data_IF_277422235516
#
_entry.id   IF_277422235516
#
_cell.length_a   1.000
_cell.length_b   1.000
_cell.length_c   1.000
_cell.angle_alpha   90.00
_cell.angle_beta   90.00
_cell.angle_gamma   90.00
#
_symmetry.space_group_name_H-M   'P 1'
#
loop_
_entity.id
_entity.type
_entity.pdbx_description
1 polymer ?
#
# COMPACT_ATOMS: atom_id res chain seq x y z
N UNK A 1 -1.02 1.08 -10.65
CA UNK A 1 0.74 0.58 -11.10
C UNK A 1 1.66 1.34 -9.86
N UNK A 2 1.22 2.46 -9.43
CA UNK A 2 2.11 2.79 -7.76
C UNK A 2 3.01 1.92 -6.97
N UNK A 3 2.07 0.56 -6.82
CA UNK A 3 2.24 -0.54 -5.57
C UNK A 3 3.74 -0.56 -5.62
N UNK A 4 4.53 -1.02 -7.36
CA UNK A 4 5.69 -1.73 -7.14
C UNK A 4 6.87 -0.74 -6.32
N UNK A 5 6.96 0.60 -6.99
CA UNK A 5 7.61 1.97 -6.34
C UNK A 5 7.67 1.88 -4.96
N UNK A 6 6.32 1.49 -4.50
CA UNK A 6 6.59 1.92 -3.05
C UNK A 6 6.89 0.92 -2.17
N UNK A 7 6.79 -0.83 -2.85
CA UNK A 7 7.69 -1.68 -2.20
C UNK A 7 9.08 -1.88 -2.32
N UNK A 8 9.65 -1.25 -3.08
CA UNK A 8 10.85 -1.11 -2.93
C UNK A 8 11.51 0.20 -1.79
N UNK A 9 10.96 1.00 -1.71
CA UNK A 9 10.67 1.83 -1.28
C UNK A 9 10.56 1.52 0.56
N UNK A 10 9.38 0.66 1.29
CA UNK A 10 8.99 -0.03 1.70
C UNK A 10 10.40 -1.04 2.25
N UNK A 11 10.65 -1.67 1.50
CA UNK A 11 11.79 -2.94 1.73
C UNK A 11 13.26 -1.82 2.24
N UNK A 12 13.89 -1.09 1.11
CA UNK A 12 14.84 -0.29 2.08
C UNK A 12 14.93 0.34 3.61
N UNK A 13 13.62 1.33 3.45
CA UNK A 13 12.74 1.74 5.10
C UNK A 13 12.99 0.48 5.64
N UNK A 14 12.69 -0.51 5.61
CA UNK A 14 12.95 -1.69 6.43
C UNK A 14 14.21 -2.38 6.54
N UNK A 15 14.86 -2.12 5.73
CA UNK A 15 16.31 -3.06 5.59
C UNK A 15 17.13 -2.31 6.89
N UNK A 16 17.21 -0.39 6.71
CA UNK A 16 17.56 0.36 7.16
C UNK A 16 17.54 0.05 8.73
N UNK A 17 16.05 0.05 9.07
CA UNK A 17 15.78 -0.29 10.29
C UNK A 17 16.10 -1.38 10.69
N UNK A 18 16.32 -2.67 10.17
CA UNK A 18 16.95 -3.77 10.82
C UNK A 18 18.67 -3.57 10.72
N UNK A 19 19.00 -3.39 9.77
CA UNK A 19 20.27 -2.85 10.34
C UNK A 19 20.77 -2.22 11.65
N UNK A 20 19.84 -0.62 11.69
CA UNK A 20 20.13 0.19 12.81
C UNK A 20 19.59 -0.63 14.18
N UNK A 21 19.10 -1.32 14.68
CA UNK A 21 18.51 -1.92 15.12
C UNK A 21 19.18 -3.25 15.49
N UNK A 22 20.05 -3.74 14.76
CA UNK A 22 20.72 -5.07 14.96
C UNK A 22 20.21 -6.34 14.92
N UNK A 23 19.04 -6.40 14.25
CA UNK A 23 18.25 -7.69 14.41
C UNK A 23 18.81 -9.38 14.01
N UNK A 24 20.34 -8.91 13.39
CA UNK A 24 20.55 -10.14 13.17
C UNK A 24 20.43 -11.09 11.70
N UNK A 25 18.98 -10.64 11.63
CA UNK A 25 18.39 -11.04 10.23
C UNK A 25 18.07 -10.15 9.34
N UNK A 26 18.23 -9.51 8.77
CA UNK A 26 18.21 -8.09 8.15
C UNK A 26 17.63 -8.41 6.54
N UNK A 27 18.00 -9.18 5.75
CA UNK A 27 17.45 -10.10 5.11
C UNK A 27 15.76 -10.66 4.92
N UNK A 28 16.00 -11.32 6.08
CA UNK A 28 14.75 -12.26 6.47
C UNK A 28 13.74 -10.93 6.90
N UNK A 29 14.44 -10.18 7.38
CA UNK A 29 13.00 -8.63 7.98
C UNK A 29 12.84 -8.13 6.80
N UNK A 30 13.36 -7.79 5.47
CA UNK A 30 13.53 -6.85 4.21
C UNK A 30 12.58 -7.69 3.41
N UNK A 31 12.68 -9.04 3.24
CA UNK A 31 12.21 -9.60 2.12
C UNK A 31 10.38 -10.02 2.96
N UNK A 32 10.16 -10.17 4.44
CA UNK A 32 9.11 -10.24 4.79
C UNK A 32 8.24 -9.36 4.86
N UNK A 33 8.97 -7.55 5.37
CA UNK A 33 8.38 -6.97 4.54
C UNK A 33 7.28 -6.53 3.10
N UNK A 34 8.23 -6.88 2.42
CA UNK A 34 7.83 -6.72 1.32
C UNK A 34 6.84 -7.92 0.63
N UNK A 35 6.90 -8.96 1.29
CA UNK A 35 6.13 -10.09 0.87
C UNK A 35 4.56 -9.80 1.74
N UNK A 36 4.80 -9.00 2.97
CA UNK A 36 3.89 -8.94 3.74
C UNK A 36 2.55 -7.90 3.43
N UNK A 37 3.64 -6.24 2.92
CA UNK A 37 2.91 -5.28 1.52
C UNK A 37 2.23 -6.02 0.63
N UNK A 38 2.81 -6.84 -0.28
CA UNK A 38 1.87 -7.40 -1.45
C UNK A 38 0.45 -8.23 -1.33
N UNK A 39 0.62 -8.71 0.05
CA UNK A 39 -0.27 -10.04 0.81
C UNK A 39 -1.44 -8.75 1.39
N UNK A 40 -1.20 -7.75 2.29
CA UNK A 40 -2.36 -7.30 2.56
C UNK A 40 -2.69 -6.07 1.33
N UNK A 41 -1.80 -5.39 0.34
CA UNK A 41 -2.50 -4.99 -0.82
C UNK A 41 -3.34 -5.44 -1.45
N UNK A 42 -3.33 -6.60 -1.86
CA UNK A 42 -4.11 -8.08 -2.17
C UNK A 42 -4.85 -8.13 -1.86
N UNK A 43 -5.57 -8.45 -0.43
CA UNK A 43 -6.23 -8.52 0.72
C UNK A 43 -7.02 -7.01 0.43
N UNK A 44 -7.11 -6.08 0.51
CA UNK A 44 -7.66 -4.77 0.43
C UNK A 44 -8.02 -4.56 -0.94
N UNK A 45 -7.37 -4.93 -1.87
CA UNK A 45 -8.09 -5.15 -3.26
C UNK A 45 -9.66 -5.66 -3.34
N UNK A 46 -9.36 -6.99 -2.92
CA UNK A 46 -10.53 -7.79 -2.57
C UNK A 46 -11.23 -7.81 -1.59
N UNK A 47 -11.21 -6.77 -0.60
CA UNK A 47 -12.19 -5.76 -0.02
C UNK A 47 -12.69 -4.72 -0.21
N UNK A 48 -12.05 -3.95 -1.41
CA UNK A 48 -12.64 -3.14 -2.43
C UNK A 48 -13.68 -3.51 -3.33
N UNK A 49 -12.95 -4.47 -3.95
CA UNK A 49 -14.51 -5.27 -4.88
C UNK A 49 -15.16 -5.86 -4.25
N UNK A 50 -14.91 -6.51 -3.22
CA UNK A 50 -16.00 -6.85 -2.75
C UNK A 50 -17.04 -6.16 -2.07
N UNK A 51 -16.91 -4.80 -1.29
CA UNK A 51 -17.81 -3.24 -1.20
C UNK A 51 -18.26 -2.77 -2.37
N UNK A 52 -17.74 -2.66 -3.57
CA UNK A 52 -17.88 -2.28 -4.86
C UNK A 52 -19.36 -2.56 -5.39
N UNK A 53 -19.17 -4.40 -5.19
CA UNK A 53 -20.04 -5.46 -6.14
C UNK A 53 -21.00 -5.34 -5.14
N UNK A 54 -21.07 -5.25 -3.64
CA UNK A 54 -22.00 -5.65 -2.43
C UNK A 54 -22.68 -4.44 -2.74
N UNK A 55 -22.86 -3.21 -3.29
CA UNK A 55 -23.16 -1.79 -3.36
C UNK A 55 -23.69 -1.51 -4.55
N UNK A 56 -23.26 -2.53 -5.83
CA UNK A 56 -23.45 -2.64 -7.35
C UNK A 56 -24.94 -3.05 -7.24
N UNK A 57 -25.72 -2.34 -8.50
CA UNK A 57 -26.95 -2.75 -8.92
C UNK A 57 -27.27 -3.81 -9.56
N UNK A 58 -26.10 -4.02 -10.64
CA UNK A 58 -26.29 -5.09 -11.62
C UNK A 58 -24.38 -5.42 -11.70
N UNK A 59 -24.13 -6.87 -11.54
CA UNK A 59 -22.64 -7.04 -11.89
C UNK A 59 -23.11 -7.86 -13.44
N UNK A 60 -23.64 -7.17 -14.43
CA UNK A 60 -24.19 -7.25 -15.82
C UNK A 60 -22.55 -7.66 -16.69
N UNK A 61 -23.34 -8.44 -17.80
CA UNK A 61 -22.06 -8.69 -18.65
C UNK A 61 -21.23 -7.54 -19.46
N UNK A 62 -21.14 -6.63 -19.13
CA UNK A 62 -19.94 -5.13 -19.36
C UNK A 62 -19.29 -4.83 -18.13
N UNK A 63 -19.45 -5.78 -16.78
CA UNK A 63 -18.81 -5.80 -15.64
C UNK A 63 -16.85 -6.17 -15.91
N UNK A 64 -16.34 -4.70 -16.03
CA UNK A 64 -14.78 -4.87 -16.45
C UNK A 64 -14.08 -5.71 -15.19
N UNK A 65 -13.75 -6.78 -15.08
CA UNK A 65 -13.15 -7.53 -13.99
C UNK A 65 -11.75 -7.26 -13.58
N UNK A 66 -11.03 -6.46 -14.38
CA UNK A 66 -9.87 -6.46 -14.64
C UNK A 66 -9.34 -6.14 -13.03
N UNK A 67 -8.09 -6.75 -12.38
CA UNK A 67 -7.97 -7.20 -11.25
C UNK A 67 -7.02 -6.21 -10.88
N UNK A 68 -6.39 -5.12 -11.78
CA UNK A 68 -5.65 -4.10 -11.43
C UNK A 68 -6.01 -3.04 -11.41
N UNK A 69 -7.24 -2.44 -11.82
CA UNK A 69 -8.00 -1.03 -11.42
C UNK A 69 -9.55 -1.48 -11.02
N UNK A 70 -8.97 -0.57 -9.63
CA UNK A 70 -10.52 -0.15 -9.39
C UNK A 70 -11.12 0.42 -9.46
N UNK A 71 -10.80 1.81 -10.34
CA UNK A 71 -11.21 3.50 -10.85
C UNK A 71 -11.82 2.97 -12.07
N UNK A 72 -11.89 1.87 -13.20
CA UNK A 72 -12.77 1.47 -13.81
C UNK A 72 -13.87 0.22 -13.72
N UNK A 73 -14.52 0.07 -12.41
CA UNK A 73 -15.48 -0.73 -12.29
C UNK A 73 -16.65 -0.47 -12.67
N UNK A 74 -16.81 -0.57 -13.94
CA UNK A 74 -18.77 0.04 -14.31
C UNK A 74 -19.28 -1.14 -13.46
N UNK A 75 -20.53 -0.58 -12.70
CA UNK A 75 -21.41 -1.81 -12.03
C UNK A 75 -22.78 -1.20 -12.66
N UNK A 76 -22.40 -0.86 -14.06
CA UNK A 76 -24.40 -1.04 -14.51
C UNK A 76 -24.14 -0.44 -15.75
N UNK A 77 -24.68 -1.12 -16.75
CA UNK A 77 -25.12 -0.61 -18.45
C UNK A 77 -25.48 0.35 -18.52
N UNK A 78 -24.58 1.26 -19.63
CA UNK A 78 -24.78 2.70 -19.53
C UNK A 78 -24.55 3.99 -18.48
N UNK A 79 -23.60 3.88 -17.41
CA UNK A 79 -22.81 4.78 -16.51
C UNK A 79 -23.30 5.08 -15.54
N UNK A 80 -24.85 5.00 -15.36
CA UNK A 80 -25.13 5.50 -13.84
C UNK A 80 -25.57 4.46 -13.59
N UNK A 81 -25.48 3.66 -11.91
CA UNK A 81 -25.89 2.98 -10.96
C UNK A 81 -24.84 2.21 -10.27
N UNK A 82 -24.16 2.96 -9.06
CA UNK A 82 -22.89 2.40 -8.24
C UNK A 82 -22.60 3.36 -7.62
N UNK A 83 -22.11 3.16 -6.42
CA UNK A 83 -21.07 3.68 -5.35
C UNK A 83 -20.24 5.04 -5.94
N UNK A 84 -19.89 4.25 -7.00
CA UNK A 84 -18.64 5.35 -7.79
C UNK A 84 -19.37 5.86 -8.78
N UNK A 85 -20.43 6.50 -8.86
CA UNK A 85 -21.33 7.61 -9.65
C UNK A 85 -21.13 8.51 -9.32
N UNK A 86 -20.47 9.86 -10.13
CA UNK A 86 -20.81 11.41 -10.15
C UNK A 86 -19.78 11.83 -9.38
N UNK A 87 -19.59 12.96 -8.53
CA UNK A 87 -18.54 13.36 -8.03
C UNK A 87 -18.10 12.81 -6.63
N UNK A 88 -18.70 12.18 -5.87
CA UNK A 88 -18.64 11.28 -4.67
C UNK A 88 -17.81 10.46 -5.24
N UNK A 89 -18.53 9.64 -5.92
CA UNK A 89 -17.86 8.49 -6.69
C UNK A 89 -16.37 8.46 -7.34
N UNK A 90 -16.32 9.49 -7.91
CA UNK A 90 -14.53 9.97 -8.24
C UNK A 90 -13.89 9.54 -6.93
N UNK A 91 -14.41 10.62 -5.72
CA UNK A 91 -13.44 10.65 -4.82
C UNK A 91 -13.49 9.28 -4.19
N UNK A 92 -14.52 8.35 -3.90
CA UNK A 92 -14.70 6.93 -3.84
C UNK A 92 -13.96 6.09 -4.58
N UNK A 93 -13.64 6.37 -5.44
CA UNK A 93 -12.91 5.73 -6.86
C UNK A 93 -10.98 5.72 -6.42
N UNK A 94 -10.49 7.68 -5.90
CA UNK A 94 -9.59 7.54 -6.10
C UNK A 94 -9.53 6.97 -4.21
N UNK A 95 -10.18 6.69 -2.92
CA UNK A 95 -9.92 5.86 -2.31
C UNK A 95 -9.87 4.88 -2.37
N UNK A 96 -10.50 4.07 -2.91
CA UNK A 96 -10.52 2.68 -3.18
C UNK A 96 -9.13 2.56 -4.02
N UNK A 97 -8.56 2.99 -4.40
CA UNK A 97 -7.07 3.01 -5.10
C UNK A 97 -5.76 3.43 -4.04
N UNK A 98 -6.18 4.02 -3.58
CA UNK A 98 -5.17 4.38 -2.23
C UNK A 98 -5.17 3.50 -1.02
N UNK A 99 -6.56 2.98 -0.74
CA UNK A 99 -6.93 2.05 0.41
C UNK A 99 -5.86 1.32 0.48
N UNK A 100 -5.44 0.65 -0.56
CA UNK A 100 -4.95 -0.65 -0.50
C UNK A 100 -3.33 -1.34 0.00
N UNK A 101 -2.44 0.53 -0.55
CA UNK A 101 -1.62 1.30 -0.62
C UNK A 101 -1.31 1.58 0.87
N UNK A 102 -1.53 2.07 1.33
CA UNK A 102 -2.53 2.95 2.79
C UNK A 102 -2.06 1.86 4.08
N UNK A 103 -2.99 0.43 3.83
CA UNK A 103 -3.10 0.02 4.84
C UNK A 103 -1.87 -0.96 4.83
N UNK A 104 -1.57 -1.49 3.34
CA UNK A 104 -0.22 -2.44 3.62
C UNK A 104 1.38 -1.65 4.19
N UNK A 105 1.39 -0.54 3.52
CA UNK A 105 2.17 0.35 4.36
C UNK A 105 2.57 0.99 5.61
N UNK A 106 0.79 1.00 6.15
CA UNK A 106 0.50 1.12 7.89
C UNK A 106 0.80 -0.38 8.93
N UNK A 107 0.60 -1.43 7.79
CA UNK A 107 0.64 -2.83 8.47
C UNK A 107 2.36 -3.30 8.30
N UNK A 108 2.63 -2.93 7.55
CA UNK A 108 4.37 -2.54 7.83
C UNK A 108 4.88 -1.98 8.77
N UNK A 109 4.16 -0.68 8.91
CA UNK A 109 5.02 0.63 9.52
C UNK A 109 4.74 -0.35 10.81
N UNK A 110 3.59 -1.17 11.46
CA UNK A 110 3.45 -1.48 12.38
C UNK A 110 3.92 -2.78 12.68
N UNK A 111 4.05 -3.55 12.10
CA UNK A 111 5.55 -4.50 12.65
C UNK A 111 6.67 -4.59 13.06
N UNK A 112 7.29 -2.93 11.81
CA UNK A 112 8.28 -2.60 11.88
C UNK A 112 8.42 -1.90 13.22
N UNK A 113 7.63 -1.41 13.84
CA UNK A 113 7.77 -0.41 15.12
C UNK A 113 7.32 -1.28 16.56
N UNK A 114 7.14 -2.24 16.19
CA UNK A 114 6.55 -3.03 17.41
C UNK A 114 7.92 -4.22 17.63
N UNK A 115 7.78 -4.87 16.72
CA UNK A 115 8.70 -6.17 16.44
C UNK A 115 10.26 -5.57 15.93
N UNK A 116 10.85 -4.88 15.25
CA UNK A 116 12.21 -4.79 14.85
C UNK A 116 12.09 -3.67 15.76
N UNK A 117 11.74 -2.40 15.77
CA UNK A 117 12.43 -0.97 16.98
C UNK A 117 12.02 -1.56 18.54
N UNK A 118 10.64 -1.86 18.51
CA UNK A 118 10.65 -2.26 19.97
C UNK A 118 9.83 -0.79 20.82
N UNK A 119 9.35 -0.15 20.02
CA UNK A 119 8.88 1.11 20.16
C UNK A 119 7.65 0.95 20.87
N UNK A 120 6.96 1.91 21.21
CA UNK A 120 5.24 2.73 21.29
C UNK A 120 4.17 2.76 19.74
N UNK A 121 3.50 2.66 19.70
CA UNK A 121 2.59 2.59 18.46
C UNK A 121 2.32 3.91 18.44
N UNK A 122 2.95 5.20 17.83
CA UNK A 122 2.22 6.32 17.97
C UNK A 122 3.07 7.23 16.50
N UNK A 123 2.09 8.27 15.47
CA UNK A 123 2.67 8.69 14.36
C UNK A 123 3.98 8.63 14.36
N UNK A 124 4.55 9.42 15.27
CA UNK A 124 6.13 9.54 15.26
C UNK A 124 6.96 8.50 14.85
N UNK A 125 6.79 6.99 15.60
CA UNK A 125 7.51 5.81 15.29
C UNK A 125 7.15 5.63 14.22
N UNK A 126 5.72 5.13 13.92
CA UNK A 126 5.50 4.68 12.62
C UNK A 126 6.05 5.18 11.73
N UNK A 127 6.22 6.23 11.08
CA UNK A 127 7.17 6.87 10.59
C UNK A 127 8.62 7.39 10.52
N UNK A 128 8.86 6.69 11.68
CA UNK A 128 10.29 7.03 11.70
C UNK A 128 11.23 6.78 10.21
N UNK A 129 12.10 7.43 10.45
CA UNK A 129 13.47 6.81 9.54
C UNK A 129 12.76 7.33 8.14
N UNK A 130 11.73 7.36 7.41
CA UNK A 130 11.55 7.44 6.62
C UNK A 130 12.56 8.89 5.88
N UNK A 131 12.07 10.00 6.11
CA UNK A 131 12.94 11.27 6.03
C UNK A 131 14.69 11.01 5.82
N UNK A 132 15.05 10.18 6.66
CA UNK A 132 16.22 9.61 6.43
C UNK A 132 16.78 8.56 5.30
N UNK A 133 15.76 8.37 5.06
CA UNK A 133 16.12 7.38 4.18
C UNK A 133 16.35 8.24 2.34
N UNK A 134 14.98 9.33 1.74
CA UNK A 134 15.64 9.88 1.10
C UNK A 134 16.22 10.62 1.34
N UNK A 135 17.24 11.23 2.36
CA UNK A 135 18.56 11.37 2.22
C UNK A 135 19.11 10.85 1.99
N UNK A 136 19.71 9.54 2.63
CA UNK A 136 20.78 7.97 2.30
C UNK A 136 20.17 7.36 0.35
N UNK A 137 19.02 7.56 0.41
CA UNK A 137 18.85 7.39 -1.37
C UNK A 137 19.53 9.09 -2.27
N UNK A 138 18.97 9.63 -1.74
CA UNK A 138 19.84 10.59 -2.19
C UNK A 138 21.24 11.11 -2.49
N UNK A 139 21.85 10.80 -1.29
CA UNK A 139 23.17 10.57 -1.12
C UNK A 139 24.12 9.44 -1.75
N UNK A 140 23.26 8.50 -1.99
CA UNK A 140 23.68 7.15 -2.86
C UNK A 140 23.69 7.70 -4.83
N UNK A 141 23.46 8.48 -5.39
CA UNK A 141 23.90 8.97 -6.25
C UNK A 141 24.84 10.08 -6.46
N UNK A 142 25.57 10.74 -5.32
CA UNK A 142 26.73 11.37 -5.27
C UNK A 142 28.11 10.64 -5.57
N UNK A 143 28.95 10.64 -6.80
CA UNK A 143 30.19 10.38 -7.00
C UNK A 143 31.08 10.62 -5.50
N UNK A 144 31.58 9.24 -5.70
CA UNK A 144 32.85 8.87 -4.54
C UNK A 144 34.01 10.16 -4.86
N UNK A 145 33.84 11.54 -4.94
CA UNK A 145 35.08 12.79 -5.09
C UNK A 145 35.65 12.74 -3.93
#
# INVERSE_FOLDING_TARGET
>A
MFGGVLAILIAIWVFRTAVQAKTGNVILWTAGAAILFFVVQMLFYNINIFIIDGFGNDVGGDYERDLTDIGDRITSSGGSGGIQEGFFGTVLGILFELLPLFMAWLTVAFIRTKYILKEEINVKNLTSGISGMFVDIKNSFKSSE
#
